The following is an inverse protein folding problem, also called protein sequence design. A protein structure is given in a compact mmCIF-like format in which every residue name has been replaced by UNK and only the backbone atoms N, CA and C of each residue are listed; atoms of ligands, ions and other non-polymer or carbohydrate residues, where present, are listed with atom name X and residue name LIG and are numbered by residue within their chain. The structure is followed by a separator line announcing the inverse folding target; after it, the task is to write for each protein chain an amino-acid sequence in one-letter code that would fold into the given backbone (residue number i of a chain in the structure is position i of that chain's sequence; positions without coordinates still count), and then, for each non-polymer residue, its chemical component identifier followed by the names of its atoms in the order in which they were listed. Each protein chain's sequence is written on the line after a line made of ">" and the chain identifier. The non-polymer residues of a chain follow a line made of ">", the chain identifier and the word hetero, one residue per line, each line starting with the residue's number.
data_IF_169103461377
#
_entry.id   IF_169103461377
#
_cell.length_a   1.000
_cell.length_b   1.000
_cell.length_c   1.000
_cell.angle_alpha   90.00
_cell.angle_beta   90.00
_cell.angle_gamma   90.00
#
_symmetry.space_group_name_H-M   'P 1'
#
loop_
_entity.id
_entity.type
_entity.pdbx_description
1 polymer ?
#
# COMPACT_ATOMS: atom_id res chain seq x y z
N UNK A 1 29.98 1.57 -20.45
CA UNK A 1 28.69 2.57 -21.35
C UNK A 1 27.45 1.58 -20.64
N UNK A 2 27.73 0.69 -20.45
CA UNK A 2 26.86 -0.77 -20.06
C UNK A 2 26.27 -0.26 -18.80
N UNK A 3 26.67 -0.32 -17.73
CA UNK A 3 26.49 0.85 -16.59
C UNK A 3 25.24 1.74 -16.29
N UNK A 4 25.08 2.78 -17.01
CA UNK A 4 24.94 4.02 -17.30
C UNK A 4 23.52 3.49 -17.70
N UNK A 5 23.26 2.65 -18.86
CA UNK A 5 22.25 2.29 -19.42
C UNK A 5 21.16 1.30 -18.87
N UNK A 6 21.69 0.93 -17.64
CA UNK A 6 21.06 -0.29 -16.82
C UNK A 6 20.49 0.60 -15.48
N UNK A 7 21.42 1.91 -15.04
CA UNK A 7 21.30 2.80 -14.12
C UNK A 7 20.11 3.59 -14.64
N UNK A 8 20.09 4.19 -15.72
CA UNK A 8 18.69 4.89 -16.25
C UNK A 8 17.85 4.39 -16.39
N UNK A 9 17.73 3.10 -17.20
CA UNK A 9 16.73 2.25 -17.27
C UNK A 9 15.94 1.95 -15.85
N UNK A 10 16.55 1.39 -14.76
CA UNK A 10 16.24 1.19 -13.67
C UNK A 10 15.34 2.74 -12.67
N UNK A 11 16.15 3.76 -12.76
CA UNK A 11 15.72 4.87 -11.82
C UNK A 11 14.65 5.00 -13.29
N UNK A 12 14.41 5.33 -14.10
CA UNK A 12 12.39 5.57 -14.99
C UNK A 12 11.90 4.35 -14.16
N UNK A 13 12.30 2.72 -14.39
CA UNK A 13 11.17 2.68 -13.43
C UNK A 13 10.79 2.66 -12.58
N UNK A 14 11.52 3.18 -11.73
CA UNK A 14 11.42 3.41 -9.95
C UNK A 14 10.18 4.53 -10.02
N UNK A 15 10.63 5.37 -10.92
CA UNK A 15 10.13 7.08 -11.60
C UNK A 15 8.42 6.26 -12.04
N UNK A 16 8.19 5.13 -12.59
CA UNK A 16 7.27 5.14 -13.01
C UNK A 16 6.08 4.38 -12.05
N UNK A 17 6.89 3.79 -11.35
CA UNK A 17 6.38 2.98 -9.95
C UNK A 17 6.08 3.99 -9.11
N UNK A 18 6.99 5.02 -8.75
CA UNK A 18 6.24 6.14 -7.66
C UNK A 18 5.54 6.80 -8.47
N UNK A 19 5.46 7.12 -9.94
CA UNK A 19 3.82 8.06 -10.45
C UNK A 19 2.75 7.18 -10.73
N UNK A 20 2.54 5.84 -10.49
CA UNK A 20 1.52 4.89 -10.53
C UNK A 20 0.97 4.55 -8.71
N UNK A 21 1.91 4.63 -7.87
CA UNK A 21 1.91 4.77 -7.12
C UNK A 21 0.83 5.94 -6.36
N UNK A 22 1.06 7.20 -7.18
CA UNK A 22 0.96 8.78 -6.82
C UNK A 22 -0.90 8.70 -7.28
N UNK A 23 -0.86 7.83 -8.40
CA UNK A 23 -2.13 7.83 -8.96
C UNK A 23 -3.10 6.88 -8.18
N UNK A 24 -2.76 6.41 -7.94
CA UNK A 24 -3.79 4.98 -7.32
C UNK A 24 -3.73 5.81 -5.78
N UNK A 25 -2.79 6.36 -4.91
CA UNK A 25 -3.20 7.52 -3.98
C UNK A 25 -4.46 8.30 -3.84
N UNK A 26 -4.00 9.25 -5.36
CA UNK A 26 -4.66 10.32 -5.57
C UNK A 26 -6.76 10.04 -5.77
N UNK A 27 -6.50 8.56 -6.58
CA UNK A 27 -7.99 8.35 -6.46
C UNK A 27 -8.64 7.73 -5.40
N UNK A 28 -8.04 7.41 -4.17
CA UNK A 28 -7.79 6.66 -3.06
C UNK A 28 -8.37 8.17 -2.21
N UNK A 29 -7.70 9.07 -2.57
CA UNK A 29 -8.41 10.62 -1.89
C UNK A 29 -9.85 11.03 -2.67
N UNK A 30 -9.89 10.56 -3.83
CA UNK A 30 -11.28 11.47 -4.32
C UNK A 30 -12.31 10.51 -4.29
N UNK A 31 -12.26 9.33 -3.34
CA UNK A 31 -13.14 8.51 -2.97
C UNK A 31 -13.72 8.75 -1.60
N UNK A 32 -14.50 9.49 -1.04
CA UNK A 32 -15.03 10.25 0.10
C UNK A 32 -16.15 8.65 1.07
N UNK A 33 -14.78 8.07 1.27
CA UNK A 33 -15.08 7.10 2.04
C UNK A 33 -14.49 7.73 3.82
N UNK A 34 -15.86 7.82 4.28
CA UNK A 34 -16.25 8.75 5.65
C UNK A 34 -16.15 7.38 6.61
N UNK A 35 -15.38 7.02 6.93
CA UNK A 35 -15.39 6.19 8.26
C UNK A 35 -15.23 6.37 9.68
N UNK A 36 -15.76 7.53 9.66
CA UNK A 36 -15.94 8.54 11.24
C UNK A 36 -14.74 9.11 11.53
N UNK A 37 -13.34 8.43 10.78
CA UNK A 37 -11.96 9.05 11.26
C UNK A 37 -11.21 9.80 10.12
N UNK A 38 -11.12 10.66 9.55
CA UNK A 38 -10.41 12.01 8.74
C UNK A 38 -8.90 10.68 8.70
N UNK A 39 -8.14 10.80 7.03
CA UNK A 39 -7.21 9.93 7.06
C UNK A 39 -6.79 8.54 7.11
N UNK A 40 -8.09 7.83 7.29
CA UNK A 40 -7.66 6.14 6.96
C UNK A 40 -7.96 6.06 5.56
N UNK A 41 -7.53 4.86 4.94
CA UNK A 41 -7.03 4.94 3.74
C UNK A 41 -8.06 3.23 3.34
N UNK A 42 -8.72 3.38 2.00
CA UNK A 42 -8.17 1.91 1.50
C UNK A 42 -7.39 0.86 1.40
N UNK A 43 -6.02 1.30 1.10
CA UNK A 43 -5.14 0.92 0.60
C UNK A 43 -4.97 0.31 -0.72
N UNK A 44 -5.64 0.88 -1.77
CA UNK A 44 -5.55 0.71 -2.85
C UNK A 44 -3.85 1.00 -3.55
N UNK A 45 -3.35 1.66 -3.16
CA UNK A 45 -2.01 1.97 -3.49
C UNK A 45 -0.88 1.02 -3.00
N UNK A 46 -1.62 0.23 -2.21
CA UNK A 46 -0.89 -0.85 -1.52
C UNK A 46 -0.35 -1.94 -2.85
N UNK A 47 -1.37 -1.86 -3.82
CA UNK A 47 -1.27 -3.06 -4.77
C UNK A 47 -0.03 -2.49 -5.87
N UNK A 48 0.48 -1.54 -5.54
CA UNK A 48 1.96 -1.17 -6.35
C UNK A 48 2.92 -1.69 -5.85
N UNK A 49 2.60 -1.72 -4.14
CA UNK A 49 3.76 -1.65 -3.28
C UNK A 49 4.18 -3.67 -3.67
N UNK A 50 3.22 -4.21 -3.84
CA UNK A 50 3.38 -6.01 -4.06
C UNK A 50 4.07 -5.87 -5.11
N UNK A 51 3.37 -5.23 -6.06
CA UNK A 51 4.03 -5.47 -7.50
C UNK A 51 5.16 -5.36 -7.50
N UNK A 52 5.73 -3.72 -7.09
CA UNK A 52 7.00 -3.61 -6.30
C UNK A 52 7.98 -4.49 -6.19
N UNK A 53 7.60 -5.11 -4.86
CA UNK A 53 8.05 -6.02 -4.48
C UNK A 53 8.77 -7.74 -5.54
N UNK A 54 7.72 -7.98 -6.11
CA UNK A 54 8.48 -9.21 -6.77
C UNK A 54 8.98 -8.67 -7.80
N UNK A 55 8.99 -7.30 -8.83
CA UNK A 55 10.14 -6.70 -9.64
C UNK A 55 11.54 -6.37 -9.19
N UNK A 56 11.26 -5.32 -7.89
CA UNK A 56 12.52 -4.49 -7.10
C UNK A 56 12.83 -4.99 -5.98
N UNK A 57 14.63 -4.50 -5.80
CA UNK A 57 14.86 -4.58 -4.45
C UNK A 57 13.84 -4.19 -3.28
N UNK A 58 13.72 -4.97 -2.61
CA UNK A 58 12.69 -4.52 -1.14
C UNK A 58 12.81 -2.89 -0.85
N UNK A 59 14.53 -2.74 -0.41
CA UNK A 59 14.33 -0.73 0.02
C UNK A 59 14.42 -0.06 -0.95
N UNK A 60 14.61 -0.55 -2.00
CA UNK A 60 13.81 0.49 -3.32
C UNK A 60 12.36 0.80 -3.07
N UNK A 61 11.89 -0.16 -2.95
CA UNK A 61 10.36 -0.36 -2.98
C UNK A 61 9.76 0.28 -1.39
N UNK A 62 10.27 0.11 -0.41
CA UNK A 62 9.76 0.43 1.04
C UNK A 62 10.64 2.14 0.87
N UNK A 63 11.04 2.52 0.25
CA UNK A 63 11.39 3.97 -0.41
C UNK A 63 10.75 4.69 -1.02
N UNK A 64 10.09 4.13 -1.86
CA UNK A 64 8.81 4.43 -2.87
C UNK A 64 7.49 4.83 -1.96
N UNK A 65 7.65 3.61 -0.78
CA UNK A 65 6.03 3.62 -0.48
C UNK A 65 5.92 4.73 0.33
N UNK A 66 7.42 5.07 1.59
CA UNK A 66 7.78 5.97 2.47
C UNK A 66 7.32 7.18 1.99
N UNK A 67 8.02 7.73 0.29
CA UNK A 67 8.05 8.77 -0.44
C UNK A 67 6.60 8.77 -0.63
N UNK A 68 6.00 8.41 -1.17
CA UNK A 68 5.15 8.49 -1.63
C UNK A 68 4.12 8.16 -0.38
N UNK A 69 3.78 8.06 0.57
CA UNK A 69 2.85 8.22 2.21
C UNK A 69 3.27 9.83 2.61
N UNK A 70 4.38 10.28 2.52
CA UNK A 70 5.00 11.64 2.76
C UNK A 70 4.60 12.85 1.73
N UNK A 71 4.24 12.52 0.65
CA UNK A 71 4.37 13.50 -0.20
C UNK A 71 2.73 13.65 -0.36
N UNK A 72 1.98 11.97 -0.68
CA UNK A 72 0.44 12.53 -0.34
C UNK A 72 -0.36 12.90 0.81
N UNK A 73 0.68 12.98 1.56
CA UNK A 73 -0.17 13.31 3.32
C UNK A 73 -0.04 14.56 3.18
N UNK A 74 1.34 15.14 2.72
CA UNK A 74 1.47 16.82 2.94
C UNK A 74 0.54 17.52 1.62
N UNK A 75 0.20 16.90 0.08
CA UNK A 75 -0.40 17.49 -0.70
C UNK A 75 -1.74 17.31 -0.45
N UNK A 76 -2.38 16.16 0.06
CA UNK A 76 -3.95 16.28 -0.07
C UNK A 76 -4.04 15.23 1.55
N UNK A 77 -3.39 15.72 2.79
CA UNK A 77 -3.78 14.96 3.93
C UNK A 77 -3.73 15.84 5.17
N UNK A 78 -3.10 15.19 6.20
CA UNK A 78 -2.64 15.98 7.40
C UNK A 78 -2.20 15.08 8.18
N UNK A 79 -1.65 15.35 9.52
CA UNK A 79 -0.12 14.74 9.99
C UNK A 79 -0.56 13.33 10.46
N UNK A 80 -1.81 13.13 10.78
CA UNK A 80 -2.59 12.45 11.38
C UNK A 80 -3.22 10.84 10.08
N UNK A 81 -3.26 11.67 8.97
CA UNK A 81 -3.09 10.75 7.49
C UNK A 81 -1.73 10.15 7.42
N UNK A 82 -1.03 11.02 7.43
CA UNK A 82 0.38 10.47 7.61
C UNK A 82 0.81 8.97 8.25
N UNK A 83 0.89 9.53 9.82
CA UNK A 83 1.05 8.56 10.65
C UNK A 83 0.26 7.45 10.49
N UNK A 84 -1.11 7.59 10.25
CA UNK A 84 -2.19 6.03 9.94
C UNK A 84 -1.03 5.28 8.60
N UNK A 85 -1.22 6.43 8.02
CA UNK A 85 -0.59 5.66 6.39
C UNK A 85 0.86 5.08 6.75
N UNK A 86 2.04 5.42 7.06
CA UNK A 86 3.14 4.94 7.57
C UNK A 86 3.00 3.47 8.69
N UNK A 87 2.14 3.73 9.23
CA UNK A 87 1.78 2.15 10.29
C UNK A 87 0.94 1.17 9.32
N UNK A 88 0.24 1.47 8.53
CA UNK A 88 -0.35 0.67 7.99
C UNK A 88 0.24 0.39 6.62
N UNK A 89 1.55 1.16 5.95
CA UNK A 89 1.97 0.61 4.69
C UNK A 89 3.42 0.23 5.44
N UNK A 90 4.10 0.65 6.37
CA UNK A 90 5.25 -0.36 7.19
C UNK A 90 4.51 -1.60 7.39
N UNK A 91 3.57 -1.93 8.37
CA UNK A 91 3.59 -3.08 9.05
C UNK A 91 2.67 -4.05 7.83
N UNK A 92 2.60 -3.98 6.48
CA UNK A 92 1.56 -4.21 5.42
C UNK A 92 3.13 -4.65 4.89
N UNK A 93 4.50 -3.86 4.34
CA UNK A 93 5.26 -3.98 3.69
C UNK A 93 5.98 -5.16 4.02
N UNK A 94 6.29 -5.23 6.04
CA UNK A 94 6.76 -6.18 6.35
C UNK A 94 6.38 -7.61 6.67
N UNK A 95 4.99 -7.61 6.67
CA UNK A 95 4.55 -8.82 6.55
C UNK A 95 4.45 -9.15 5.27
N UNK A 96 4.40 -8.57 4.03
CA UNK A 96 4.56 -9.24 2.34
C UNK A 96 5.94 -9.33 1.95
N UNK A 97 7.26 -8.60 2.70
CA UNK A 97 7.75 -9.03 2.60
C UNK A 97 8.37 -10.57 3.09
N UNK A 98 7.97 -10.39 4.57
CA UNK A 98 7.96 -11.89 5.01
C UNK A 98 7.40 -13.18 4.09
N UNK A 99 5.79 -13.02 3.82
CA UNK A 99 5.60 -13.95 2.82
C UNK A 99 5.81 -14.30 1.70
N UNK A 100 6.25 -13.40 1.27
CA UNK A 100 7.31 -13.84 -0.02
C UNK A 100 8.35 -14.72 -0.02
N UNK A 101 8.88 -14.96 1.26
CA UNK A 101 9.95 -15.64 1.15
C UNK A 101 9.74 -17.30 1.57
N UNK A 102 8.05 -17.22 2.06
CA UNK A 102 7.41 -18.23 2.81
C UNK A 102 7.04 -19.56 1.17
N UNK A 103 7.83 -20.60 0.97
CA UNK A 103 7.67 -21.71 0.02
C UNK A 103 5.96 -22.24 0.30
N UNK A 104 4.70 -21.61 -0.78
CA UNK A 104 3.39 -22.05 -0.69
C UNK A 104 2.79 -20.76 -0.90
N UNK A 105 3.08 -19.24 -0.50
CA UNK A 105 2.08 -18.47 -0.68
C UNK A 105 2.59 -18.05 -1.99
N UNK A 106 0.97 -17.69 -2.74
CA UNK A 106 0.73 -16.79 -4.16
C UNK A 106 1.02 -15.50 -4.13
N UNK A 107 1.18 -14.93 -5.02
CA UNK A 107 1.10 -13.44 -5.25
C UNK A 107 0.01 -12.90 -4.98
N UNK A 108 -0.81 -13.43 -4.73
CA UNK A 108 -1.92 -13.13 -4.27
C UNK A 108 -2.24 -13.16 -3.21
N UNK A 109 -1.82 -14.52 -2.23
CA UNK A 109 -1.70 -14.48 -1.03
C UNK A 109 -1.17 -13.28 -0.24
N UNK A 110 -0.19 -13.15 -0.63
CA UNK A 110 0.97 -12.02 -0.17
C UNK A 110 -0.06 -10.29 -0.36
N UNK A 111 -0.57 -10.11 -1.43
CA UNK A 111 -1.62 -9.06 -1.70
C UNK A 111 -2.76 -8.87 -0.58
N UNK A 112 -3.22 -9.72 -0.46
CA UNK A 112 -4.55 -9.99 0.56
C UNK A 112 -3.85 -9.75 1.46
N UNK A 113 -3.04 -10.28 2.10
CA UNK A 113 -2.01 -10.07 3.25
C UNK A 113 -1.87 -9.02 3.61
N UNK A 114 -1.37 -8.36 2.55
CA UNK A 114 -0.96 -6.97 2.75
C UNK A 114 -1.98 -5.79 3.10
N UNK A 115 -3.18 -6.30 1.96
CA UNK A 115 -4.23 -5.43 2.12
C UNK A 115 -4.96 -5.58 3.66
N UNK A 116 -4.66 -6.23 4.25
CA UNK A 116 -5.34 -6.75 5.27
C UNK A 116 -5.00 -6.01 6.73
N UNK A 117 -3.06 -6.42 6.58
CA UNK A 117 -2.47 -6.02 7.28
C UNK A 117 -2.48 -4.61 7.09
N UNK A 118 -2.65 -3.80 6.28
CA UNK A 118 -2.67 -2.40 6.03
C UNK A 118 -3.64 -1.86 6.45
N UNK A 119 -5.25 -2.53 6.75
CA UNK A 119 -6.14 -1.81 7.32
C UNK A 119 -6.10 -2.15 8.79
N UNK A 120 -6.00 -2.98 9.15
CA UNK A 120 -5.78 -3.34 10.61
C UNK A 120 -4.80 -2.69 11.67
N UNK A 121 -3.17 -2.07 10.72
CA UNK A 121 -2.46 -1.15 11.33
C UNK A 121 -3.19 -0.31 11.35
N UNK A 122 -3.48 0.80 10.57
CA UNK A 122 -4.27 1.96 10.60
C UNK A 122 -5.37 1.71 11.72
N UNK A 123 -6.37 0.98 11.47
CA UNK A 123 -7.60 1.30 12.28
C UNK A 123 -6.49 1.19 14.02
N UNK A 124 -5.79 0.51 14.28
CA UNK A 124 -4.97 -0.07 15.62
C UNK A 124 -4.60 1.53 16.07
N UNK A 125 -3.76 1.94 15.02
CA UNK A 125 -3.09 3.20 15.58
C UNK A 125 -4.07 4.39 15.50
N UNK A 126 -5.11 4.42 14.63
CA UNK A 126 -6.39 5.49 15.02
C UNK A 126 -7.05 5.39 16.24
N UNK A 127 -7.00 4.05 16.74
CA UNK A 127 -8.35 3.67 18.11
C UNK A 127 -7.23 4.07 19.06
N UNK A 128 -6.12 3.69 19.00
CA UNK A 128 -5.05 4.50 20.17
C UNK A 128 -4.97 6.26 20.65
N UNK A 129 -4.84 6.66 18.82
CA UNK A 129 -4.37 8.06 18.75
C UNK A 129 -5.98 8.96 19.63
N UNK A 130 -7.31 8.41 18.91
CA UNK A 130 -8.39 9.09 19.28
C UNK A 130 -8.63 8.42 20.36
N UNK A 131 -8.46 7.37 21.11
CA UNK A 131 -8.79 6.91 22.39
C UNK A 131 -9.83 6.24 21.94
N UNK A 132 -10.91 5.86 20.98
CA UNK A 132 -11.95 5.61 20.66
C UNK A 132 -12.06 3.82 20.24
N UNK A 133 -12.32 3.13 20.97
CA UNK A 133 -12.92 2.02 20.91
C UNK A 133 -13.75 1.47 19.64
N UNK A 134 -14.40 2.20 19.37
CA UNK A 134 -16.02 2.49 18.66
C UNK A 134 -15.31 1.86 17.02
N UNK A 135 -13.90 2.51 16.58
CA UNK A 135 -13.32 2.27 15.24
C UNK A 135 -13.22 0.91 14.61
N UNK A 136 -13.44 0.15 15.88
CA UNK A 136 -13.19 -1.60 15.68
C UNK A 136 -14.30 -1.82 15.02
N UNK A 137 -15.52 -0.82 15.14
CA UNK A 137 -16.66 -1.53 13.99
C UNK A 137 -16.48 -1.22 12.82
N UNK A 138 -15.76 -0.45 12.25
CA UNK A 138 -15.49 -0.22 10.72
C UNK A 138 -14.40 -1.89 10.45
N UNK A 139 -13.73 -2.28 11.34
CA UNK A 139 -12.82 -3.46 11.29
C UNK A 139 -13.12 -4.27 10.28
N UNK A 140 -14.48 -4.58 10.24
CA UNK A 140 -14.90 -6.16 8.96
C UNK A 140 -15.44 -5.17 7.79
N UNK A 141 -15.38 -3.76 7.24
CA UNK A 141 -15.82 -3.10 5.92
C UNK A 141 -14.41 -3.06 5.66
N UNK A 142 -13.28 -2.66 6.67
CA UNK A 142 -12.15 -2.24 5.76
C UNK A 142 -11.10 -3.67 5.72
N UNK A 143 -11.56 -4.62 6.40
CA UNK A 143 -11.35 -6.40 6.36
C UNK A 143 -11.46 -6.70 4.90
N UNK A 144 -12.61 -6.53 4.38
CA UNK A 144 -13.58 -6.76 2.96
C UNK A 144 -12.57 -6.08 1.74
N UNK A 145 -12.80 -4.87 2.36
CA UNK A 145 -11.89 -3.87 1.13
C UNK A 145 -10.78 -4.56 0.94
N UNK A 146 -9.71 -4.86 2.03
CA UNK A 146 -8.52 -5.55 1.62
C UNK A 146 -8.24 -6.34 1.29
N UNK A 147 -9.37 -7.75 1.17
CA UNK A 147 -9.42 -9.07 0.29
C UNK A 147 -9.79 -8.13 -1.05
N UNK A 148 -10.74 -7.26 -1.25
CA UNK A 148 -10.95 -6.84 -2.32
C UNK A 148 -10.10 -6.08 -3.46
N UNK A 149 -9.02 -5.45 -2.46
CA UNK A 149 -8.02 -4.41 -3.23
C UNK A 149 -7.03 -5.65 -3.28
N UNK A 150 -6.80 -6.59 -2.63
CA UNK A 150 -5.51 -7.45 -2.86
C UNK A 150 -5.50 -8.77 -4.16
N UNK A 151 -7.30 -9.10 -4.25
CA UNK A 151 -7.68 -9.92 -5.39
C UNK A 151 -7.71 -9.50 -6.88
N UNK A 152 -7.98 -8.00 -6.72
CA UNK A 152 -7.47 -7.37 -8.11
C UNK A 152 -6.22 -6.76 -8.15
N UNK A 153 -5.20 -6.61 -7.77
CA UNK A 153 -3.90 -6.83 -7.55
C UNK A 153 -3.26 -8.06 -8.32
N UNK A 154 -4.42 -9.56 -8.19
CA UNK A 154 -3.69 -10.69 -8.70
C UNK A 154 -4.06 -11.01 -10.29
N UNK A 155 -5.96 -10.34 -10.76
CA UNK A 155 -6.08 -10.09 -12.34
C UNK A 155 -5.45 -9.22 -12.91
N UNK A 156 -4.82 -7.96 -12.43
CA UNK A 156 -3.73 -6.92 -13.10
C UNK A 156 -2.97 -7.74 -13.73
N UNK A 157 -2.10 -8.78 -12.43
CA UNK A 157 -0.89 -9.44 -12.73
C UNK A 157 -0.70 -10.61 -13.95
N UNK A 158 -1.97 -10.87 -13.59
CA UNK A 158 -1.86 -12.59 -14.47
C UNK A 158 -2.79 -12.10 -15.44
N UNK A 159 -3.07 -11.62 -15.89
CA UNK A 159 -4.22 -11.42 -17.26
C UNK A 159 -2.45 -10.76 -18.52
N UNK A 160 -2.15 -11.61 -19.37
CA UNK A 160 -1.49 -11.67 -20.56
C UNK A 160 -2.19 -10.00 -20.96
N UNK A 161 -1.46 -9.58 -20.75
CA UNK A 161 -1.57 -7.80 -22.27
C UNK A 161 -1.77 -8.73 -22.94
N UNK A 162 -3.04 -8.52 -24.03
CA UNK A 162 -3.31 -8.92 -25.45
C UNK A 162 -3.10 -7.42 -25.96
#
# INVERSE_FOLDING_TARGET
>A
MRDSRTASRKIALCAMLMALAMIFSYVEVLIPINLGVPGIKLGIANLVVVVGLFFFPAGEVLMISVARILLMGYLFGNGMSILYSLAGGLLSFLVMFLLKHIKGFSITGVSIAGGVTHNVAQICVAALVVQNRKLFYYLPALLVAGVITGTVSYTHLTLPTI
#
